data_IF_590179602658
#
_entry.id   IF_590179602658
#
_cell.length_a   1.000
_cell.length_b   1.000
_cell.length_c   1.000
_cell.angle_alpha   90.00
_cell.angle_beta   90.00
_cell.angle_gamma   90.00
#
_symmetry.space_group_name_H-M   'P 1'
#
loop_
_entity.id
_entity.type
_entity.pdbx_description
1 polymer ?
#
# COMPACT_ATOMS: atom_id res chain seq x y z
N UNK A 1 12.08 -17.01 -29.77
CA UNK A 1 11.01 -16.79 -30.01
C UNK A 1 10.75 -15.40 -29.04
N UNK A 2 11.45 -13.86 -29.40
CA UNK A 2 10.50 -13.22 -28.13
C UNK A 2 9.08 -12.43 -28.16
N UNK A 3 8.47 -13.44 -27.42
CA UNK A 3 7.10 -12.71 -27.38
C UNK A 3 6.94 -11.01 -26.36
N UNK A 4 7.46 -10.28 -27.32
CA UNK A 4 6.64 -8.96 -26.79
C UNK A 4 5.44 -9.07 -26.51
N UNK A 5 5.08 -9.81 -25.31
CA UNK A 5 3.71 -9.66 -24.62
C UNK A 5 3.52 -8.37 -24.00
N UNK A 6 2.62 -7.88 -24.36
CA UNK A 6 1.78 -6.70 -23.84
C UNK A 6 1.86 -6.84 -22.22
N UNK A 7 3.00 -5.83 -21.57
CA UNK A 7 3.35 -5.37 -20.52
C UNK A 7 1.69 -5.66 -19.77
N UNK A 8 2.11 -6.84 -18.56
CA UNK A 8 0.17 -7.33 -17.90
C UNK A 8 0.04 -5.94 -17.03
N UNK A 9 -1.33 -5.81 -16.88
CA UNK A 9 -2.53 -4.98 -16.44
C UNK A 9 -2.27 -4.03 -15.29
N UNK A 10 -0.67 -3.10 -15.21
CA UNK A 10 -0.71 -2.24 -14.48
C UNK A 10 -0.20 -2.49 -12.86
N UNK A 11 -0.69 -4.10 -12.85
CA UNK A 11 -1.00 -4.22 -11.34
C UNK A 11 0.65 -4.72 -11.01
N UNK A 12 1.31 -4.48 -9.77
CA UNK A 12 2.41 -4.60 -9.00
C UNK A 12 2.30 -6.10 -8.22
N UNK A 13 3.15 -6.72 -9.29
CA UNK A 13 3.51 -8.46 -8.21
C UNK A 13 4.03 -7.77 -7.17
N UNK A 14 3.13 -8.74 -6.17
CA UNK A 14 3.96 -9.11 -5.04
C UNK A 14 3.76 -7.89 -3.47
N UNK A 15 4.31 -7.99 -2.40
CA UNK A 15 3.94 -7.04 -1.58
C UNK A 15 4.25 -5.61 -1.72
N UNK A 16 3.95 -4.84 -1.01
CA UNK A 16 5.20 -3.00 -1.32
C UNK A 16 5.67 -3.27 0.01
N UNK A 17 7.30 -3.51 0.09
CA UNK A 17 8.37 -3.36 1.00
C UNK A 17 8.25 -2.26 0.85
N UNK A 18 8.82 -1.88 2.21
CA UNK A 18 9.42 -0.29 2.94
C UNK A 18 7.97 0.33 3.66
N UNK A 19 6.72 0.21 3.49
CA UNK A 19 5.07 0.65 3.41
C UNK A 19 4.28 0.00 4.57
N UNK A 20 4.09 0.25 5.49
CA UNK A 20 3.18 0.32 6.29
C UNK A 20 2.01 0.81 6.41
N UNK A 21 0.96 0.29 7.42
CA UNK A 21 -0.12 0.56 7.57
C UNK A 21 -1.02 0.55 9.11
N UNK A 22 -1.68 1.82 9.21
CA UNK A 22 -1.95 1.85 10.66
C UNK A 22 -3.52 2.56 10.34
N UNK A 23 -4.64 1.77 11.27
CA UNK A 23 -5.83 2.37 11.33
C UNK A 23 -5.65 3.59 11.92
N UNK A 24 -6.51 4.48 11.77
CA UNK A 24 -6.99 5.87 12.40
C UNK A 24 -8.67 5.58 13.05
N UNK A 25 -8.68 5.75 13.83
CA UNK A 25 -9.99 5.30 14.62
C UNK A 25 -10.76 6.31 14.53
N UNK A 26 -9.88 7.41 14.26
CA UNK A 26 -11.03 9.21 14.35
C UNK A 26 -11.48 9.49 13.15
N UNK A 27 -10.81 9.10 12.49
CA UNK A 27 -11.33 9.39 10.63
C UNK A 27 -11.50 8.06 10.11
N UNK A 28 -11.72 7.30 11.02
CA UNK A 28 -11.89 5.56 10.24
C UNK A 28 -11.51 5.33 9.00
N UNK A 29 -10.19 5.70 8.54
CA UNK A 29 -9.34 4.99 7.71
C UNK A 29 -8.36 4.57 8.04
N UNK A 30 -7.72 3.90 6.60
CA UNK A 30 -6.45 3.84 6.89
C UNK A 30 -5.15 4.50 6.56
N UNK A 31 -3.97 4.19 7.25
CA UNK A 31 -2.79 5.41 6.44
C UNK A 31 -1.87 4.59 6.30
N UNK A 32 -1.24 4.98 5.29
CA UNK A 32 0.09 4.48 4.92
C UNK A 32 1.09 5.45 6.14
N UNK A 33 2.53 4.38 6.16
CA UNK A 33 3.44 5.18 7.14
C UNK A 33 4.36 4.56 6.28
N UNK A 34 5.66 5.23 6.11
CA UNK A 34 6.50 5.18 6.02
C UNK A 34 7.95 4.34 7.19
N UNK A 35 8.31 2.93 6.55
CA UNK A 35 8.99 2.00 7.51
C UNK A 35 10.34 2.84 7.88
N UNK A 36 11.20 3.39 6.91
CA UNK A 36 12.26 4.04 7.42
C UNK A 36 12.21 5.05 8.34
N UNK A 37 11.62 5.71 7.59
CA UNK A 37 11.16 7.33 8.36
C UNK A 37 9.96 7.58 9.32
N UNK A 38 8.98 6.37 9.56
CA UNK A 38 7.90 6.17 10.55
C UNK A 38 6.90 7.94 10.12
N UNK A 39 7.09 8.22 8.78
CA UNK A 39 5.67 9.81 8.89
C UNK A 39 4.96 8.55 8.16
N UNK A 40 3.77 9.47 8.50
CA UNK A 40 2.75 9.53 7.87
C UNK A 40 2.84 10.04 6.19
N UNK A 41 2.07 9.17 5.52
CA UNK A 41 2.17 9.60 4.10
C UNK A 41 0.62 10.04 3.22
N UNK A 42 -0.09 9.31 3.38
CA UNK A 42 -1.49 9.15 2.87
C UNK A 42 -2.28 8.37 3.58
N UNK A 43 -2.91 9.19 3.23
CA UNK A 43 -4.67 8.61 3.90
C UNK A 43 -5.37 8.55 3.01
N UNK A 44 -6.13 7.15 3.18
CA UNK A 44 -6.98 6.28 2.67
C UNK A 44 -8.19 7.33 2.72
N UNK A 45 -8.91 7.20 1.24
CA UNK A 45 -10.45 8.14 1.27
C UNK A 45 -11.32 6.67 1.71
N UNK A 46 -11.15 5.77 1.48
CA UNK A 46 -11.95 4.26 1.52
C UNK A 46 -11.48 3.99 3.31
N UNK A 47 -12.28 3.41 3.84
CA UNK A 47 -12.06 2.34 5.28
C UNK A 47 -11.58 1.13 4.86
N UNK A 48 -11.21 0.54 4.08
CA UNK A 48 -10.69 -0.34 3.69
C UNK A 48 -8.83 -0.36 3.40
N UNK A 49 -7.99 -1.42 4.40
CA UNK A 49 -6.53 -1.25 3.73
C UNK A 49 -6.12 -1.33 2.44
N UNK A 50 -4.95 -0.43 2.50
CA UNK A 50 -4.35 -0.68 0.90
C UNK A 50 -3.81 -1.85 0.95
N UNK A 51 -3.87 -2.29 -0.66
CA UNK A 51 -4.17 -3.48 -1.13
C UNK A 51 -2.41 -3.57 -1.56
N UNK A 52 -2.09 -5.27 -0.51
CA UNK A 52 -0.33 -5.16 -0.82
C UNK A 52 0.71 -4.52 0.31
N UNK A 53 0.01 -3.53 1.08
CA UNK A 53 0.76 -2.88 2.56
C UNK A 53 0.46 -3.66 3.56
N UNK A 54 2.03 -3.92 4.35
CA UNK A 54 1.04 -4.66 5.78
C UNK A 54 0.72 -3.98 6.73
N UNK A 55 0.14 -4.17 7.25
CA UNK A 55 -0.72 -3.71 8.76
C UNK A 55 0.26 -3.58 9.86
N UNK A 56 0.19 -2.76 10.78
CA UNK A 56 1.33 -2.35 11.52
C UNK A 56 0.47 -3.03 12.57
N UNK A 57 1.46 -3.86 13.78
CA UNK A 57 0.60 -4.70 14.58
C UNK A 57 0.31 -3.43 16.02
#
# INVERSE_FOLDING_TARGET
MAKNGKVGDGHRNGAVKERSQTYNPKTETWVKRDTNTGRFMDGKSDDKPFKGVTKEK
#
